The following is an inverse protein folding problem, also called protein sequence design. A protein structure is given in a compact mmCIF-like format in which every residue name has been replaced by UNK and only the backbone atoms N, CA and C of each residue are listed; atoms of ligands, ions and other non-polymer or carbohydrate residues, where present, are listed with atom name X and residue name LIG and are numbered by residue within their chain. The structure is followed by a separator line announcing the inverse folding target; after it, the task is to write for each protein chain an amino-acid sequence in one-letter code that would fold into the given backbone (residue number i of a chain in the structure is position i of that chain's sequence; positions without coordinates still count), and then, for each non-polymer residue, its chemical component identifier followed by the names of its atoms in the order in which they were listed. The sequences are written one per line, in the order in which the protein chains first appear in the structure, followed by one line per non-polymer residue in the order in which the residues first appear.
data_IF_296083805020
#
_entry.id   IF_296083805020
#
_cell.length_a   1.000
_cell.length_b   1.000
_cell.length_c   1.000
_cell.angle_alpha   90.00
_cell.angle_beta   90.00
_cell.angle_gamma   90.00
#
_symmetry.space_group_name_H-M   'P 1'
#
loop_
_entity.id
_entity.type
_entity.pdbx_description
1 polymer ?
#
# COMPACT_ATOMS: atom_id res chain seq x y z
N UNK A 1 -15.64 -1.79 -25.66
CA UNK A 1 -16.24 -0.44 -26.36
C UNK A 1 -14.66 0.21 -26.15
N UNK A 2 -14.30 -0.05 -27.82
CA UNK A 2 -12.51 0.86 -27.36
C UNK A 2 -12.24 1.97 -27.15
N UNK A 3 -11.92 2.24 -25.75
CA UNK A 3 -11.43 3.70 -25.47
C UNK A 3 -10.37 4.37 -26.33
N UNK A 4 -10.27 5.06 -26.64
CA UNK A 4 -9.36 5.89 -27.85
C UNK A 4 -8.43 5.91 -26.55
N UNK A 5 -6.73 5.84 -27.15
CA UNK A 5 -5.81 5.65 -26.23
C UNK A 5 -5.39 7.15 -25.42
N UNK A 6 -5.69 7.80 -26.39
CA UNK A 6 -5.29 9.09 -26.16
C UNK A 6 -6.26 9.72 -24.85
N UNK A 7 -7.15 9.15 -24.51
CA UNK A 7 -8.06 9.56 -22.99
C UNK A 7 -7.34 9.00 -21.82
N UNK A 8 -6.68 7.79 -21.96
CA UNK A 8 -6.33 7.09 -20.50
C UNK A 8 -4.77 7.54 -20.92
N UNK A 9 -4.09 8.13 -21.59
CA UNK A 9 -2.97 8.70 -21.13
C UNK A 9 -3.22 9.99 -20.66
N UNK A 10 -3.84 10.86 -21.12
CA UNK A 10 -4.27 11.96 -20.65
C UNK A 10 -4.71 11.58 -18.76
N UNK A 11 -5.91 10.79 -18.32
CA UNK A 11 -6.25 10.69 -17.08
C UNK A 11 -4.70 9.77 -16.39
N UNK A 12 -3.99 9.15 -17.11
CA UNK A 12 -2.45 8.62 -16.51
C UNK A 12 -1.41 9.71 -15.81
N UNK A 13 -1.30 10.62 -17.39
CA UNK A 13 -0.56 11.69 -16.91
C UNK A 13 -1.13 13.00 -15.70
N UNK A 14 -2.64 13.21 -15.80
CA UNK A 14 -3.20 14.07 -14.92
C UNK A 14 -2.60 13.61 -13.32
N UNK A 15 -2.88 12.07 -13.18
CA UNK A 15 -3.38 11.46 -11.93
C UNK A 15 -1.83 11.27 -11.42
N UNK A 16 -0.27 11.32 -12.29
CA UNK A 16 0.66 10.70 -12.27
C UNK A 16 1.54 12.12 -11.51
N UNK A 17 0.96 13.68 -11.93
CA UNK A 17 1.58 14.70 -11.91
C UNK A 17 1.12 15.40 -10.87
N UNK A 18 -0.04 14.90 -10.13
CA UNK A 18 -0.33 15.08 -8.85
C UNK A 18 -0.05 14.54 -7.80
N UNK A 19 0.38 12.91 -7.71
CA UNK A 19 1.28 12.24 -6.88
C UNK A 19 2.68 12.51 -6.96
N UNK A 20 3.47 12.83 -7.70
CA UNK A 20 4.60 13.46 -7.71
C UNK A 20 5.45 14.88 -6.91
N UNK A 21 4.23 15.00 -6.29
CA UNK A 21 4.75 16.70 -5.69
C UNK A 21 5.32 15.95 -4.03
N UNK A 22 6.77 15.46 -4.16
CA UNK A 22 7.36 14.82 -2.91
C UNK A 22 7.96 13.52 -2.74
N UNK A 23 7.88 13.07 -3.54
CA UNK A 23 8.44 11.44 -3.42
C UNK A 23 10.36 11.64 -3.75
N UNK A 24 10.42 11.85 -2.32
CA UNK A 24 12.07 11.72 -2.41
C UNK A 24 11.74 9.65 -2.72
N UNK A 25 12.47 9.90 -3.77
CA UNK A 25 12.49 8.06 -4.16
C UNK A 25 13.84 7.14 -3.49
N UNK A 26 13.62 7.30 -2.30
CA UNK A 26 15.01 6.09 -1.93
C UNK A 26 14.54 4.67 -2.42
N UNK A 27 15.65 4.18 -3.06
CA UNK A 27 16.44 2.97 -3.95
C UNK A 27 16.13 2.02 -3.22
N UNK A 28 15.18 0.78 -3.52
CA UNK A 28 15.41 -0.49 -2.55
C UNK A 28 15.34 -1.52 -3.91
N UNK A 29 15.55 -2.33 -3.37
CA UNK A 29 16.07 -4.02 -4.40
C UNK A 29 14.47 -4.55 -4.43
N UNK A 30 13.97 -4.52 -3.32
CA UNK A 30 12.05 -4.89 -3.39
C UNK A 30 10.87 -3.73 -2.98
N UNK A 31 10.39 -3.72 -3.70
CA UNK A 31 8.82 -2.99 -3.54
C UNK A 31 7.65 -3.54 -3.72
N UNK A 32 6.37 -2.98 -2.67
CA UNK A 32 5.46 -3.80 -2.40
C UNK A 32 4.07 -2.32 -3.03
N UNK A 33 3.09 -3.44 -3.75
CA UNK A 33 2.39 -2.62 -4.40
C UNK A 33 1.06 -2.97 -3.23
N UNK A 34 0.57 -2.35 -1.90
CA UNK A 34 -0.03 -2.11 -0.95
C UNK A 34 -1.19 -3.04 -1.63
N UNK A 35 -1.93 -2.30 -2.35
CA UNK A 35 -3.32 -2.45 -2.81
C UNK A 35 -3.98 -2.35 -4.46
N UNK A 36 -3.66 -3.78 -5.20
CA UNK A 36 -4.06 -4.19 -6.52
C UNK A 36 -5.48 -4.96 -6.47
N UNK A 37 -6.43 -4.48 -7.63
CA UNK A 37 -7.56 -4.72 -7.64
C UNK A 37 -8.34 -4.73 -8.70
N UNK A 38 -8.79 -5.80 -9.84
CA UNK A 38 -9.54 -6.21 -10.64
C UNK A 38 -11.04 -6.37 -10.68
N UNK A 39 -11.80 -6.18 -11.63
CA UNK A 39 -12.67 -6.58 -11.66
C UNK A 39 -13.79 -6.41 -12.66
N UNK A 40 -14.75 -6.60 -13.28
CA UNK A 40 -15.52 -5.71 -15.00
C UNK A 40 -15.29 -4.41 -14.99
N UNK A 41 -15.53 -3.62 -13.47
CA UNK A 41 -15.26 -2.31 -13.84
C UNK A 41 -14.02 -1.41 -12.70
N UNK A 42 -13.22 -2.43 -12.58
CA UNK A 42 -11.98 -1.73 -11.82
C UNK A 42 -10.90 -2.89 -12.62
N UNK A 43 -9.99 -1.62 -12.54
CA UNK A 43 -8.26 -2.15 -12.32
C UNK A 43 -7.26 -1.56 -11.86
N UNK A 44 -6.52 -1.93 -11.43
CA UNK A 44 -4.89 -1.59 -11.63
C UNK A 44 -3.84 -1.47 -12.97
N UNK A 45 -3.43 -0.20 -12.90
CA UNK A 45 -2.35 0.03 -13.88
C UNK A 45 -1.46 0.00 -12.98
N UNK A 46 -0.12 -0.36 -13.80
CA UNK A 46 1.24 -0.58 -12.26
C UNK A 46 2.47 -0.15 -13.38
N UNK A 47 2.96 0.62 -13.26
CA UNK A 47 4.64 1.25 -13.57
C UNK A 47 5.49 0.70 -12.64
N UNK A 48 6.24 0.21 -13.25
CA UNK A 48 7.68 -0.18 -12.64
C UNK A 48 8.88 -0.15 -13.46
N UNK A 49 10.22 0.56 -12.30
CA UNK A 49 10.96 1.74 -12.75
C UNK A 49 12.45 0.59 -12.82
N UNK A 50 12.75 -0.06 -13.46
CA UNK A 50 14.39 -0.77 -13.00
C UNK A 50 15.33 0.16 -12.96
N UNK A 51 15.62 0.59 -12.57
CA UNK A 51 16.75 1.71 -12.41
C UNK A 51 18.14 1.21 -12.44
N UNK A 52 18.97 1.55 -13.13
CA UNK A 52 20.44 0.94 -13.20
C UNK A 52 21.42 2.07 -12.70
N UNK A 53 21.78 2.31 -11.63
CA UNK A 53 23.24 3.04 -11.37
C UNK A 53 24.61 2.18 -11.91
N UNK A 54 24.89 2.93 -13.17
CA UNK A 54 26.41 2.70 -13.56
C UNK A 54 27.51 2.95 -12.64
N UNK A 55 27.74 3.78 -11.63
CA UNK A 55 28.86 3.68 -10.50
C UNK A 55 29.00 2.03 -9.96
N UNK A 56 28.03 1.13 -9.93
CA UNK A 56 28.45 -0.47 -10.09
C UNK A 56 28.91 -1.11 -10.67
N UNK A 57 29.59 -1.96 -10.54
CA UNK A 57 30.65 -3.03 -11.20
C UNK A 57 29.62 -4.01 -11.46
N UNK A 58 27.97 -4.36 -11.50
CA UNK A 58 27.05 -5.58 -11.45
C UNK A 58 26.66 -5.98 -12.89
N UNK A 59 26.10 -6.81 -13.40
CA UNK A 59 25.35 -7.16 -14.13
C UNK A 59 23.92 -6.76 -14.29
N UNK A 60 23.55 -5.89 -14.90
CA UNK A 60 22.24 -5.21 -15.23
C UNK A 60 20.87 -6.80 -14.53
N UNK A 61 19.96 -6.29 -14.06
CA UNK A 61 18.71 -7.17 -14.37
C UNK A 61 18.07 -6.93 -15.13
N UNK A 62 18.29 -7.78 -16.54
CA UNK A 62 17.60 -8.33 -17.10
C UNK A 62 16.00 -8.64 -17.16
N UNK A 63 15.28 -8.82 -15.83
CA UNK A 63 14.09 -9.75 -15.29
C UNK A 63 13.87 -8.74 -13.90
N UNK A 64 12.64 -8.75 -13.76
CA UNK A 64 12.09 -8.10 -12.75
C UNK A 64 11.10 -9.60 -12.30
N UNK A 65 11.16 -9.43 -10.85
CA UNK A 65 10.49 -10.82 -9.96
C UNK A 65 8.94 -9.84 -9.61
N UNK A 66 8.15 -10.73 -9.97
CA UNK A 66 6.52 -10.27 -9.68
C UNK A 66 5.88 -11.05 -9.12
N UNK A 67 5.60 -11.02 -7.79
CA UNK A 67 4.99 -11.88 -6.41
C UNK A 67 3.49 -11.42 -6.47
N UNK A 68 2.39 -11.66 -6.80
CA UNK A 68 1.00 -11.77 -6.56
C UNK A 68 0.54 -12.43 -5.16
N UNK A 69 0.02 -11.87 -4.25
CA UNK A 69 -0.46 -12.61 -2.90
C UNK A 69 -2.56 -12.21 -3.28
N UNK A 70 -3.07 -13.23 -4.19
CA UNK A 70 -5.06 -12.91 -4.50
C UNK A 70 -5.59 -13.52 -3.84
N UNK A 71 -6.79 -12.96 -3.65
CA UNK A 71 -8.21 -13.82 -3.89
C UNK A 71 -8.50 -13.25 -4.95
N UNK A 72 -9.48 -14.34 -5.42
CA UNK A 72 -10.77 -14.35 -6.10
C UNK A 72 -11.96 -14.61 -6.41
N UNK A 73 -13.15 -14.01 -7.33
CA UNK A 73 -14.17 -14.56 -7.21
C UNK A 73 -15.38 -14.88 -5.68
N UNK A 74 -15.77 -15.53 -5.16
CA UNK A 74 -16.16 -15.40 -3.87
C UNK A 74 -15.13 -14.84 -2.87
N UNK A 75 -14.07 -15.55 -3.16
CA UNK A 75 -12.77 -15.20 -2.08
C UNK A 75 -12.55 -13.95 -1.95
N UNK A 76 -12.74 -12.71 -2.92
CA UNK A 76 -11.89 -11.83 -3.15
C UNK A 76 -12.35 -10.89 -2.05
N UNK A 77 -13.92 -11.12 -1.26
CA UNK A 77 -14.52 -10.10 -1.07
C UNK A 77 -14.69 -11.06 0.55
N UNK A 78 -14.27 -12.23 0.95
CA UNK A 78 -13.54 -12.80 1.78
C UNK A 78 -12.43 -11.98 2.60
N UNK A 79 -12.31 -11.09 3.52
CA UNK A 79 -11.57 -10.66 4.90
C UNK A 79 -10.53 -11.79 4.99
N UNK A 80 -11.15 -13.07 6.03
CA UNK A 80 -10.41 -14.23 6.11
C UNK A 80 -9.67 -15.19 5.08
N UNK A 81 -10.58 -15.25 3.64
CA UNK A 81 -9.83 -15.89 3.08
C UNK A 81 -8.19 -15.87 3.01
N UNK A 82 -6.90 -17.03 2.97
CA UNK A 82 -5.98 -16.47 2.34
C UNK A 82 -6.13 -16.40 1.14
N UNK A 83 -4.82 -16.07 0.81
CA UNK A 83 -4.17 -15.50 -0.33
C UNK A 83 -4.18 -16.67 -1.57
N UNK A 84 -3.44 -17.07 -2.64
CA UNK A 84 -3.28 -18.02 -3.70
C UNK A 84 -1.57 -16.70 -3.82
N UNK A 85 -0.60 -17.51 -4.78
CA UNK A 85 0.22 -17.16 -5.07
C UNK A 85 0.43 -17.26 -6.81
N UNK A 86 0.76 -15.94 -7.44
CA UNK A 86 1.16 -16.04 -8.55
C UNK A 86 2.74 -15.28 -9.27
N UNK A 87 3.71 -16.42 -9.18
CA UNK A 87 5.07 -15.55 -9.05
C UNK A 87 5.68 -16.14 -10.70
N UNK A 88 5.99 -14.94 -11.10
CA UNK A 88 6.43 -15.18 -12.99
C UNK A 88 8.09 -14.16 -12.80
N UNK A 89 8.81 -14.27 -13.96
CA UNK A 89 10.03 -13.37 -13.70
C UNK A 89 9.45 -12.77 -15.82
N UNK A 90 9.50 -11.16 -15.31
CA UNK A 90 8.75 -10.46 -16.58
C UNK A 90 10.27 -9.99 -16.68
N UNK A 91 10.39 -10.08 -18.40
CA UNK A 91 11.74 -8.90 -18.82
C UNK A 91 11.64 -7.60 -18.63
N UNK A 92 12.91 -6.99 -18.33
CA UNK A 92 13.25 -5.47 -18.51
C UNK A 92 14.46 -5.56 -18.73
N UNK A 93 14.89 -3.94 -18.95
CA UNK A 93 16.32 -3.78 -19.07
C UNK A 93 16.46 -2.58 -18.05
N UNK A 94 17.93 -2.35 -17.99
CA UNK A 94 18.67 -1.23 -17.97
C UNK A 94 17.74 0.50 -17.71
N UNK A 95 17.18 1.11 -16.49
CA UNK A 95 16.53 2.08 -16.46
C UNK A 95 15.13 1.80 -17.41
N UNK A 96 14.36 1.04 -17.92
CA UNK A 96 13.65 0.38 -18.12
C UNK A 96 12.17 0.84 -17.44
N UNK A 97 11.05 1.32 -18.00
CA UNK A 97 10.03 1.19 -17.08
C UNK A 97 9.18 0.97 -18.02
N UNK A 98 8.25 0.12 -17.35
CA UNK A 98 6.62 -0.48 -18.10
C UNK A 98 6.20 -0.48 -17.57
N UNK A 99 4.62 0.09 -17.90
CA UNK A 99 3.68 0.57 -17.38
C UNK A 99 2.54 -0.57 -18.42
N UNK A 100 1.91 -1.27 -17.26
CA UNK A 100 0.90 -2.76 -17.37
C UNK A 100 -0.45 -2.68 -16.99
N UNK A 101 -1.18 -3.18 -17.36
CA UNK A 101 -2.53 -3.43 -17.08
C UNK A 101 -2.70 -4.68 -16.08
N UNK A 102 -2.90 -5.10 -14.89
CA UNK A 102 -2.63 -6.34 -13.89
C UNK A 102 -3.72 -7.20 -14.67
N UNK A 103 -5.16 -6.66 -14.98
CA UNK A 103 -5.54 -7.43 -15.71
C UNK A 103 -6.28 -7.48 -17.10
N UNK A 104 -5.83 -6.78 -18.16
CA UNK A 104 -5.31 -6.88 -19.37
C UNK A 104 -7.03 -6.07 -20.00
N UNK A 105 -7.58 -4.98 -19.11
CA UNK A 105 -8.66 -4.15 -19.59
C UNK A 105 -8.24 -3.56 -20.90
N UNK A 106 -7.07 -2.65 -20.82
CA UNK A 106 -7.09 -1.72 -21.64
C UNK A 106 -5.86 -2.22 -22.69
N UNK A 107 -5.02 -3.25 -22.08
CA UNK A 107 -3.60 -3.67 -22.64
C UNK A 107 -4.07 -5.29 -23.02
N UNK A 108 -5.28 -5.22 -23.80
CA UNK A 108 -5.44 -6.47 -24.59
C UNK A 108 -4.85 -6.86 -25.90
N UNK A 109 -4.22 -8.42 -25.93
CA UNK A 109 -3.52 -8.17 -27.21
C UNK A 109 -1.83 -7.55 -27.30
N UNK A 110 -1.42 -6.63 -26.43
CA UNK A 110 -0.05 -6.51 -26.31
C UNK A 110 0.26 -6.95 -24.77
N UNK A 111 0.54 -8.24 -24.17
CA UNK A 111 1.21 -8.66 -22.97
C UNK A 111 0.13 -7.94 -22.12
N UNK A 112 -0.63 -7.18 -22.04
CA UNK A 112 -0.93 -6.06 -20.77
C UNK A 112 -0.20 -4.84 -20.91
N UNK A 113 0.62 -4.78 -22.00
CA UNK A 113 1.60 -3.18 -21.74
C UNK A 113 0.75 -2.17 -22.31
N UNK A 114 0.55 -1.04 -22.03
CA UNK A 114 0.15 0.13 -22.30
C UNK A 114 0.35 1.20 -23.37
N UNK A 115 1.94 1.49 -23.21
CA UNK A 115 1.96 2.86 -23.65
C UNK A 115 3.35 2.18 -24.73
N UNK A 116 3.64 1.12 -25.24
CA UNK A 116 4.87 0.81 -25.65
C UNK A 116 4.21 -0.33 -27.01
N UNK A 117 4.42 -0.18 -27.91
CA UNK A 117 3.97 -1.35 -28.76
C UNK A 117 4.82 -2.68 -28.94
N UNK A 118 4.25 -3.90 -28.51
CA UNK A 118 5.68 -4.66 -28.05
C UNK A 118 6.09 -5.11 -29.47
N UNK A 119 4.64 -5.05 -30.39
CA UNK A 119 4.98 -5.96 -32.24
C UNK A 119 5.66 -5.32 -32.75
N UNK A 120 5.58 -4.13 -32.42
CA UNK A 120 6.39 -3.38 -33.50
C UNK A 120 7.56 -2.49 -32.79
N UNK A 121 7.95 -2.54 -31.62
CA UNK A 121 9.29 -2.09 -31.12
C UNK A 121 10.55 -3.05 -31.44
N UNK A 122 11.17 -2.65 -32.22
CA UNK A 122 12.82 -2.92 -32.28
C UNK A 122 13.78 -2.65 -31.34
N UNK A 123 13.61 -1.98 -30.24
CA UNK A 123 14.10 -1.53 -29.08
C UNK A 123 13.87 -1.82 -27.94
N UNK A 124 12.46 -2.90 -27.66
CA UNK A 124 12.20 -3.27 -26.11
C UNK A 124 11.78 -4.62 -26.50
N UNK A 125 12.59 -5.94 -25.79
CA UNK A 125 11.45 -7.17 -26.21
C UNK A 125 11.35 -7.73 -24.90
N UNK A 126 9.47 -7.72 -24.61
CA UNK A 126 9.31 -7.83 -23.66
C UNK A 126 9.00 -9.81 -23.95
N UNK A 127 9.22 -10.15 -24.93
CA UNK A 127 8.94 -11.50 -25.21
C UNK A 127 7.93 -11.90 -25.76
N UNK A 128 7.63 -13.40 -25.18
CA UNK A 128 6.43 -13.53 -25.26
C UNK A 128 4.70 -13.53 -23.69
N UNK A 129 5.66 -13.33 -22.91
CA UNK A 129 5.43 -13.14 -21.28
C UNK A 129 4.31 -11.94 -21.18
N UNK A 130 3.10 -12.50 -20.63
CA UNK A 130 1.89 -11.13 -20.36
C UNK A 130 2.63 -10.52 -18.80
N UNK A 131 2.48 -8.93 -18.86
CA UNK A 131 2.03 -8.71 -17.50
C UNK A 131 0.71 -8.65 -17.31
N UNK A 132 0.10 -9.41 -17.52
CA UNK A 132 -1.68 -9.09 -16.78
C UNK A 132 -1.86 -10.45 -16.14
N UNK A 133 -0.89 -10.46 -15.26
CA UNK A 133 -1.09 -11.93 -14.52
C UNK A 133 -2.47 -12.41 -13.66
N UNK A 134 -3.06 -11.14 -13.43
CA UNK A 134 -4.15 -11.28 -12.87
C UNK A 134 -5.45 -11.40 -13.52
N UNK A 135 -4.89 -11.66 -15.36
CA UNK A 135 -6.48 -12.24 -16.30
C UNK A 135 -6.59 -13.90 -15.80
N UNK A 136 -7.66 -13.47 -14.03
CA UNK A 136 -8.24 -14.61 -13.69
C UNK A 136 -9.66 -14.57 -13.55
N UNK A 137 -10.16 -15.87 -13.03
CA UNK A 137 -11.49 -15.54 -11.92
C UNK A 137 -11.79 -13.66 -11.53
N UNK A 138 -13.03 -13.33 -11.80
CA UNK A 138 -12.65 -12.09 -11.24
C UNK A 138 -14.16 -12.22 -10.21
N UNK A 139 -14.21 -11.63 -9.54
CA UNK A 139 -13.15 -10.25 -9.09
C UNK A 139 -12.23 -10.73 -8.48
N UNK A 140 -11.06 -9.76 -7.84
CA UNK A 140 -9.39 -9.94 -7.43
C UNK A 140 -9.15 -8.98 -6.59
N UNK A 141 -8.71 -9.54 -5.47
CA UNK A 141 -7.60 -7.76 -4.75
C UNK A 141 -6.62 -8.61 -4.46
N UNK A 142 -5.43 -8.09 -4.81
CA UNK A 142 -3.82 -8.57 -4.34
C UNK A 142 -3.17 -7.59 -3.69
N UNK A 143 -1.94 -8.25 -3.13
CA UNK A 143 -0.97 -7.36 -3.22
C UNK A 143 0.30 -7.63 -3.99
N UNK A 144 1.03 -7.02 -4.41
CA UNK A 144 2.31 -7.21 -5.60
C UNK A 144 3.53 -6.89 -4.69
N UNK A 145 4.42 -7.41 -5.06
CA UNK A 145 5.82 -7.30 -4.72
C UNK A 145 7.03 -7.49 -6.04
N UNK A 146 7.59 -6.60 -6.26
CA UNK A 146 7.99 -6.42 -7.44
C UNK A 146 10.02 -6.44 -6.39
N UNK A 147 10.80 -6.94 -7.72
CA UNK A 147 12.05 -7.36 -7.29
C UNK A 147 13.17 -7.61 -7.86
N UNK A 148 14.32 -7.22 -7.72
CA UNK A 148 15.76 -7.00 -8.95
C UNK A 148 16.34 -8.48 -8.49
N UNK A 149 15.64 -9.12 -7.72
CA UNK A 149 16.18 -10.56 -7.27
C UNK A 149 17.96 -10.64 -6.98
N UNK A 150 18.53 -9.71 -7.29
CA UNK A 150 19.84 -9.19 -6.78
C UNK A 150 20.40 -10.13 -4.86
N UNK A 151 19.47 -10.27 -4.60
CA UNK A 151 19.69 -10.83 -2.90
C UNK A 151 20.00 -12.05 -3.10
N UNK A 152 19.50 -13.10 -3.20
CA UNK A 152 19.47 -14.01 -3.56
C UNK A 152 20.43 -15.21 -3.93
N UNK A 153 21.61 -14.61 -4.74
CA UNK A 153 22.98 -15.72 -5.10
C UNK A 153 24.20 -15.34 -4.28
N UNK A 154 23.66 -15.12 -3.10
CA UNK A 154 24.77 -15.97 -2.39
C UNK A 154 26.61 -15.11 -1.75
N UNK A 155 26.39 -14.18 -2.65
CA UNK A 155 27.80 -13.57 -3.18
C UNK A 155 27.65 -12.26 -2.62
N UNK A 156 28.56 -11.78 -1.32
CA UNK A 156 29.08 -10.39 -1.23
C UNK A 156 28.05 -9.19 -1.37
N UNK A 157 27.53 -8.49 -0.37
CA UNK A 157 28.00 -7.15 -0.70
C UNK A 157 26.90 -6.03 -1.95
N UNK A 158 25.44 -6.58 -1.00
CA UNK A 158 24.48 -4.68 -1.72
C UNK A 158 25.36 -4.71 -3.11
N UNK A 159 24.72 -5.61 -4.28
CA UNK A 159 24.65 -5.10 -5.27
C UNK A 159 23.63 -3.80 -5.60
N UNK A 160 24.01 -2.99 -5.12
CA UNK A 160 23.58 -1.06 -5.48
C UNK A 160 23.32 -0.79 -6.83
N UNK A 161 24.08 -1.81 -7.87
CA UNK A 161 23.97 -1.53 -8.89
C UNK A 161 22.34 -1.39 -9.34
N UNK A 162 21.43 -2.36 -9.16
CA UNK A 162 19.72 -2.31 -9.45
C UNK A 162 19.17 -1.79 -8.62
N UNK A 163 17.79 -1.08 -8.44
CA UNK A 163 16.97 -0.38 -8.08
C UNK A 163 15.50 -0.61 -8.59
N UNK A 164 14.35 -0.87 -7.62
CA UNK A 164 13.41 -0.59 -8.38
C UNK A 164 12.35 0.21 -7.97
N UNK A 165 11.75 0.99 -8.35
CA UNK A 165 10.76 2.01 -8.36
C UNK A 165 9.27 1.65 -8.82
N UNK A 166 8.06 1.79 -8.30
CA UNK A 166 6.91 2.30 -9.08
C UNK A 166 6.18 2.83 -8.55
N UNK A 167 4.66 2.68 -9.53
CA UNK A 167 3.53 3.35 -8.80
C UNK A 167 2.17 2.79 -9.16
N UNK A 168 1.29 3.19 -8.51
CA UNK A 168 0.01 2.07 -9.41
C UNK A 168 -1.11 3.18 -9.24
N UNK A 169 -1.85 2.84 -10.40
CA UNK A 169 -3.27 4.15 -10.11
C UNK A 169 -4.50 2.89 -10.40
N UNK A 170 -4.90 2.92 -9.88
CA UNK A 170 -6.60 2.18 -9.72
C UNK A 170 -7.96 2.81 -10.26
N UNK A 171 -8.01 2.30 -11.39
CA UNK A 171 -8.91 3.03 -12.34
C UNK A 171 -10.18 2.34 -12.25
N UNK A 172 -11.49 3.47 -11.62
CA UNK A 172 -13.22 2.57 -11.77
C UNK A 172 -13.35 3.96 -13.35
N UNK A 173 -13.73 2.67 -14.56
CA UNK A 173 -13.95 3.03 -15.47
C UNK A 173 -15.31 2.83 -15.84
N UNK A 174 -16.52 2.36 -15.58
CA UNK A 174 -17.78 2.65 -15.44
C UNK A 174 -18.23 3.86 -15.29
N UNK A 175 -17.65 4.44 -13.74
CA UNK A 175 -18.30 5.61 -12.89
C UNK A 175 -16.68 6.50 -13.24
N UNK A 176 -16.22 6.43 -13.57
CA UNK A 176 -14.93 7.36 -13.99
C UNK A 176 -14.12 7.84 -12.92
N UNK A 177 -13.71 7.55 -12.01
CA UNK A 177 -12.52 7.49 -11.20
C UNK A 177 -11.43 7.17 -11.08
N UNK A 178 -10.55 7.49 -10.62
CA UNK A 178 -9.11 7.32 -10.51
C UNK A 178 -8.53 7.59 -9.06
N UNK A 179 -7.52 7.19 -8.70
CA UNK A 179 -6.45 7.49 -7.40
C UNK A 179 -5.42 6.81 -7.71
N UNK A 180 -4.17 7.14 -7.16
CA UNK A 180 -2.97 6.37 -7.38
C UNK A 180 -2.16 6.71 -6.28
N UNK A 181 -0.89 5.77 -6.22
CA UNK A 181 -0.28 5.89 -5.26
C UNK A 181 1.38 5.24 -5.39
N UNK A 182 2.16 5.97 -4.78
CA UNK A 182 3.66 5.09 -5.04
C UNK A 182 3.83 3.74 -4.38
N UNK A 183 4.81 3.12 -5.02
CA UNK A 183 4.87 1.77 -4.34
C UNK A 183 5.79 1.85 -3.18
N UNK A 184 5.22 1.00 -2.14
CA UNK A 184 6.10 1.03 -0.72
C UNK A 184 7.74 0.51 -0.79
N UNK A 185 8.43 1.21 -0.49
CA UNK A 185 9.67 0.76 -0.77
C UNK A 185 10.40 -0.34 0.77
N UNK A 186 10.91 -1.75 0.39
CA UNK A 186 11.30 -2.09 1.30
C UNK A 186 12.64 -1.70 2.21
N UNK A 187 12.80 -1.73 3.52
CA UNK A 187 14.51 -1.31 3.90
C UNK A 187 15.03 -2.10 4.73
N UNK A 188 16.19 -3.16 3.54
CA UNK A 188 17.07 -3.99 4.60
C UNK A 188 17.55 -4.00 5.62
N UNK A 189 16.94 -4.74 6.39
CA UNK A 189 17.74 -5.46 8.07
C UNK A 189 19.10 -5.92 7.39
N UNK A 190 19.86 -5.22 7.65
CA UNK A 190 21.16 -5.43 8.21
C UNK A 190 21.80 -6.20 9.39
N UNK A 191 22.66 -7.13 9.24
CA UNK A 191 23.13 -8.01 10.80
C UNK A 191 24.39 -8.27 10.72
N UNK A 192 25.32 -7.56 11.62
CA UNK A 192 26.65 -7.75 12.12
C UNK A 192 26.87 -8.84 12.18
N UNK A 193 28.06 -9.60 11.03
CA UNK A 193 28.69 -10.84 11.13
C UNK A 193 30.05 -10.67 12.21
N UNK A 194 30.48 -11.84 13.02
CA UNK A 194 31.70 -11.66 13.72
C UNK A 194 32.49 -11.62 13.06
N UNK A 195 32.72 -11.40 11.73
CA UNK A 195 34.10 -10.82 10.96
C UNK A 195 34.07 -9.14 10.20
N UNK A 196 32.91 -8.91 11.11
CA UNK A 196 32.44 -7.01 10.54
C UNK A 196 32.24 -6.68 9.21
N UNK A 197 31.50 -7.88 8.97
CA UNK A 197 30.62 -7.64 7.60
C UNK A 197 29.14 -7.39 7.81
N UNK A 198 28.47 -6.65 6.66
CA UNK A 198 26.89 -6.35 6.93
C UNK A 198 26.88 -7.52 5.77
N UNK A 199 25.47 -8.48 6.54
CA UNK A 199 24.35 -9.54 5.48
C UNK A 199 22.83 -8.76 5.96
N UNK A 200 22.47 -8.66 4.64
CA UNK A 200 21.15 -8.24 4.68
C UNK A 200 20.54 -9.49 5.67
N UNK A 201 19.71 -9.36 6.25
CA UNK A 201 19.05 -10.41 7.14
C UNK A 201 17.37 -10.62 7.36
N UNK A 202 16.95 -9.84 6.47
CA UNK A 202 15.48 -9.35 5.59
C UNK A 202 15.45 -8.69 4.34
N UNK A 203 15.73 -9.10 3.51
CA UNK A 203 14.90 -8.33 2.01
C UNK A 203 13.79 -7.87 2.38
N UNK A 204 12.68 -8.63 2.40
CA UNK A 204 11.05 -8.36 2.21
C UNK A 204 10.50 -7.85 3.80
N UNK A 205 11.80 -6.90 4.36
CA UNK A 205 11.14 -6.46 5.65
C UNK A 205 10.53 -4.45 4.77
N UNK A 206 9.28 -4.65 5.23
CA UNK A 206 8.30 -3.64 5.08
C UNK A 206 7.95 -2.93 6.34
N UNK A 207 8.47 -2.93 7.47
CA UNK A 207 7.96 -2.74 9.16
C UNK A 207 8.39 -1.27 9.30
N UNK A 208 7.32 -0.36 10.27
CA UNK A 208 7.93 0.67 10.72
C UNK A 208 8.91 0.75 11.26
N UNK A 209 9.98 0.05 11.47
CA UNK A 209 11.39 0.57 11.91
C UNK A 209 12.44 1.12 11.30
N UNK A 210 12.20 1.24 9.50
CA UNK A 210 13.30 1.27 9.16
C UNK A 210 12.94 2.26 7.29
N UNK A 211 11.64 3.34 8.11
CA UNK A 211 11.38 4.27 6.78
C UNK A 211 11.83 5.39 5.89
N UNK A 212 11.73 5.32 4.86
CA UNK A 212 12.32 6.40 4.20
C UNK A 212 11.01 6.92 3.38
N UNK A 213 10.35 6.57 3.01
CA UNK A 213 9.35 6.66 1.54
C UNK A 213 7.52 5.90 2.14
N UNK A 214 6.97 6.29 2.47
CA UNK A 214 5.52 5.19 3.06
C UNK A 214 5.71 4.76 4.40
N UNK A 215 4.26 5.39 4.43
CA UNK A 215 4.16 4.64 6.37
C UNK A 215 3.02 3.76 6.40
N UNK A 216 3.17 2.71 8.00
CA UNK A 216 2.80 1.63 7.81
C UNK A 216 2.35 2.00 9.02
N UNK A 217 1.24 1.39 9.36
CA UNK A 217 0.01 1.85 10.99
C UNK A 217 0.83 0.77 11.67
N UNK A 218 1.27 0.84 13.09
CA UNK A 218 1.90 0.24 14.23
C UNK A 218 1.66 0.56 15.47
N UNK A 219 0.90 -0.46 16.04
CA UNK A 219 0.56 -0.27 17.61
C UNK A 219 0.28 0.97 17.65
N UNK A 220 -0.32 2.21 16.97
CA UNK A 220 -0.83 3.56 17.14
C UNK A 220 -2.32 4.22 16.60
N UNK A 221 -2.69 5.19 16.73
CA UNK A 221 -3.65 5.93 16.80
C UNK A 221 -3.75 6.32 15.60
N UNK A 222 -4.21 6.34 13.98
CA UNK A 222 -4.56 7.03 13.10
C UNK A 222 -5.49 7.90 13.20
N UNK A 223 -5.91 9.38 13.14
CA UNK A 223 -6.95 9.83 13.27
C UNK A 223 -7.93 9.99 11.69
N UNK A 224 -8.81 9.63 11.84
CA UNK A 224 -9.74 9.63 10.78
C UNK A 224 -11.03 10.44 10.92
N UNK A 225 -11.68 11.03 9.67
CA UNK A 225 -12.51 11.57 9.77
C UNK A 225 -13.44 10.45 9.27
N UNK A 226 -14.75 10.16 9.46
CA UNK A 226 -16.04 9.00 9.01
C UNK A 226 -16.76 10.02 8.49
N UNK A 227 -17.04 9.59 6.81
CA UNK A 227 -18.55 10.28 6.30
C UNK A 227 -20.06 9.91 7.18
N UNK A 228 -21.11 10.45 6.83
CA UNK A 228 -22.07 10.18 7.46
C UNK A 228 -22.29 8.69 7.10
N UNK A 229 -22.84 7.32 7.87
CA UNK A 229 -23.28 6.48 7.55
C UNK A 229 -24.86 6.43 7.41
N UNK A 230 -25.53 7.04 7.51
CA UNK A 230 -27.16 7.28 7.53
C UNK A 230 -27.78 8.71 7.31
N UNK A 231 -27.46 9.58 6.35
CA UNK A 231 -28.55 10.72 5.86
C UNK A 231 -28.90 9.68 4.84
N UNK A 232 -30.57 9.15 4.32
CA UNK A 232 -31.29 9.18 3.58
C UNK A 232 -30.77 8.42 2.45
N UNK A 233 -30.20 7.32 2.19
CA UNK A 233 -30.09 6.53 1.38
C UNK A 233 -28.45 6.40 0.86
N UNK A 234 -27.25 6.28 2.00
CA UNK A 234 -26.25 5.83 1.54
C UNK A 234 -25.28 6.62 0.60
N UNK A 235 -25.24 7.91 0.73
CA UNK A 235 -24.56 8.81 0.24
C UNK A 235 -22.84 8.85 0.28
N UNK A 236 -22.31 8.03 1.28
CA UNK A 236 -21.22 7.99 0.97
C UNK A 236 -21.19 6.74 2.29
N UNK A 237 -19.37 5.72 1.76
CA UNK A 237 -19.02 4.96 1.71
C UNK A 237 -17.61 5.06 2.33
N UNK A 238 -17.32 5.22 3.55
CA UNK A 238 -16.22 4.81 4.28
C UNK A 238 -15.20 3.66 4.36
N UNK A 239 -14.78 3.35 3.47
CA UNK A 239 -13.88 2.34 3.40
C UNK A 239 -12.60 1.88 3.81
N UNK A 240 -11.65 0.85 4.56
CA UNK A 240 -10.29 0.64 4.43
C UNK A 240 -9.97 -0.19 3.58
N UNK A 241 -8.81 -0.20 3.36
CA UNK A 241 -8.10 -0.81 2.15
C UNK A 241 -6.91 -1.85 3.07
N UNK A 242 -6.76 -3.24 3.65
CA UNK A 242 -5.53 -2.79 4.45
C UNK A 242 -4.89 -4.35 3.87
N UNK A 243 -3.78 -4.09 4.23
CA UNK A 243 -2.47 -4.59 3.34
C UNK A 243 -1.45 -5.12 4.77
N UNK A 244 -1.72 -5.94 5.65
CA UNK A 244 -0.97 -6.29 6.73
C UNK A 244 0.55 -6.58 6.10
N UNK A 245 1.27 -5.92 7.22
CA UNK A 245 2.60 -5.73 6.87
C UNK A 245 3.38 -7.05 8.28
N UNK A 246 4.27 -7.81 7.72
CA UNK A 246 4.89 -9.11 8.41
C UNK A 246 5.97 -7.73 9.17
N UNK A 247 6.28 -8.63 10.30
CA UNK A 247 7.15 -8.09 11.43
C UNK A 247 8.31 -8.81 11.49
N UNK A 248 9.57 -8.49 12.25
CA UNK A 248 11.04 -9.18 12.44
C UNK A 248 10.75 -9.79 13.43
N UNK A 249 9.39 -9.77 14.44
CA UNK A 249 9.21 -10.80 15.09
C UNK A 249 8.27 -11.90 14.60
N UNK A 250 8.17 -12.52 13.13
CA UNK A 250 7.89 -13.34 13.11
C UNK A 250 8.92 -14.43 12.58
N UNK A 251 10.01 -14.71 12.88
CA UNK A 251 11.03 -15.26 12.43
C UNK A 251 11.87 -15.44 11.59
N UNK A 252 13.48 -15.80 11.30
CA UNK A 252 14.06 -15.81 10.87
C UNK A 252 13.06 -16.21 9.13
N UNK A 253 13.36 -15.53 8.10
CA UNK A 253 12.81 -15.94 6.93
C UNK A 253 12.12 -14.41 6.08
N UNK A 254 11.58 -15.00 4.97
CA UNK A 254 11.03 -13.51 4.13
C UNK A 254 9.94 -13.86 4.51
N UNK A 255 9.35 -12.91 5.42
CA UNK A 255 7.79 -12.82 6.47
C UNK A 255 6.41 -12.67 5.55
N UNK A 256 7.15 -11.20 5.04
CA UNK A 256 6.28 -11.04 3.99
C UNK A 256 5.49 -11.70 2.87
N UNK A 257 6.69 -12.78 2.39
CA UNK A 257 5.81 -13.62 1.03
C UNK A 257 5.07 -14.70 1.69
N UNK A 258 3.90 -14.25 2.47
CA UNK A 258 2.95 -15.44 3.09
C UNK A 258 1.44 -15.08 2.90
N UNK A 259 0.74 -16.07 2.36
CA UNK A 259 -0.71 -15.81 1.84
C UNK A 259 -1.55 -16.11 2.76
N UNK A 260 -0.92 -16.05 4.38
CA UNK A 260 -2.28 -16.18 5.66
C UNK A 260 -1.55 -14.79 6.90
N UNK A 261 -0.77 -14.29 6.01
CA UNK A 261 -0.08 -12.75 7.05
C UNK A 261 -1.79 -12.15 7.07
N UNK A 262 -1.98 -11.78 8.67
CA UNK A 262 -3.23 -11.36 9.04
C UNK A 262 -3.04 -10.02 10.31
N UNK A 263 -4.18 -9.12 10.44
CA UNK A 263 -3.90 -7.84 10.99
C UNK A 263 -5.32 -7.87 11.44
N UNK A 264 -5.48 -7.07 12.67
CA UNK A 264 -6.56 -6.61 12.92
C UNK A 264 -6.86 -5.26 13.08
N UNK A 265 -7.80 -4.56 12.49
CA UNK A 265 -8.38 -3.53 12.50
C UNK A 265 -9.80 -2.90 13.19
N UNK A 266 -9.64 -1.71 13.59
CA UNK A 266 -10.76 -1.12 14.20
C UNK A 266 -10.57 0.26 15.00
N UNK A 267 -11.76 0.78 15.40
CA UNK A 267 -12.00 2.32 15.34
C UNK A 267 -11.93 2.25 16.85
N UNK A 268 -10.90 3.33 16.84
CA UNK A 268 -11.40 3.41 18.83
C UNK A 268 -10.97 4.84 18.80
N UNK A 269 -11.54 5.51 20.47
CA UNK A 269 -11.40 6.64 20.83
C UNK A 269 -9.93 6.46 21.95
N UNK A 270 -9.08 7.52 21.87
CA UNK A 270 -8.09 7.61 22.33
C UNK A 270 -8.38 8.60 23.60
N UNK A 271 -9.29 7.81 24.65
CA UNK A 271 -9.64 9.28 25.99
C UNK A 271 -8.71 8.64 26.92
N UNK A 272 -8.41 9.32 27.41
CA UNK A 272 -7.53 8.88 29.14
C UNK A 272 -8.55 8.45 30.54
N UNK A 273 -9.99 9.06 30.08
CA UNK A 273 -10.92 8.75 31.20
C UNK A 273 -11.89 7.59 30.65
N UNK A 274 -12.08 7.07 29.34
CA UNK A 274 -12.73 6.21 28.80
C UNK A 274 -11.71 4.81 28.22
N UNK A 275 -11.43 3.85 29.18
CA UNK A 275 -9.64 3.03 29.00
C UNK A 275 -10.35 2.31 28.13
N UNK A 276 -11.42 1.71 27.28
CA UNK A 276 -11.24 0.74 26.07
C UNK A 276 -12.34 0.54 24.99
N UNK A 277 -13.42 1.05 25.46
CA UNK A 277 -14.72 0.72 24.62
C UNK A 277 -15.06 1.59 23.30
N UNK A 278 -14.68 3.11 24.03
CA UNK A 278 -15.03 4.15 22.71
C UNK A 278 -14.83 3.82 21.12
N UNK A 279 -15.73 3.90 20.38
CA UNK A 279 -15.34 3.56 19.03
C UNK A 279 -14.72 4.94 18.26
N UNK A 280 -15.64 5.88 18.68
CA UNK A 280 -16.05 7.01 17.48
C UNK A 280 -16.27 8.37 18.22
N UNK A 281 -16.28 9.36 18.18
CA UNK A 281 -16.39 10.52 18.90
C UNK A 281 -17.46 11.00 17.85
N UNK A 282 -18.80 11.28 18.48
CA UNK A 282 -20.27 12.05 16.91
C UNK A 282 -19.43 13.54 16.84
N UNK A 283 -20.37 14.26 16.04
CA UNK A 283 -20.24 15.83 15.53
C UNK A 283 -20.29 16.67 17.01
N UNK A 284 -20.97 16.27 18.04
CA UNK A 284 -20.62 17.11 18.93
C UNK A 284 -20.07 16.80 19.96
N UNK A 285 -18.74 16.24 19.67
CA UNK A 285 -17.52 15.46 20.30
C UNK A 285 -17.51 14.52 21.85
N UNK A 286 -19.09 14.07 21.67
CA UNK A 286 -19.23 13.03 22.60
C UNK A 286 -18.87 11.39 21.87
N UNK A 287 -18.04 10.88 23.23
CA UNK A 287 -17.98 9.66 22.48
C UNK A 287 -18.88 8.56 22.70
N UNK A 288 -19.01 7.53 21.70
CA UNK A 288 -19.98 6.25 21.40
C UNK A 288 -19.04 5.50 22.02
N UNK A 289 -19.43 4.48 22.57
CA UNK A 289 -18.67 2.67 22.56
C UNK A 289 -19.90 1.92 22.01
N UNK A 290 -19.29 1.11 21.26
CA UNK A 290 -19.25 -0.25 20.32
C UNK A 290 -18.39 -0.47 18.89
N UNK A 291 -17.11 -1.02 19.54
CA UNK A 291 -16.10 -0.95 18.91
C UNK A 291 -16.67 -2.05 18.25
N UNK A 292 -16.44 -2.60 17.04
CA UNK A 292 -16.32 -4.27 16.37
C UNK A 292 -15.15 -4.13 15.29
N UNK A 293 -14.12 -5.05 16.19
CA UNK A 293 -13.29 -5.37 15.11
C UNK A 293 -12.78 -5.92 13.91
N UNK A 294 -12.02 -6.04 12.81
CA UNK A 294 -12.65 -6.54 11.63
C UNK A 294 -11.04 -7.57 11.43
N UNK A 295 -10.73 -8.12 11.30
CA UNK A 295 -9.64 -9.24 11.24
C UNK A 295 -9.35 -9.38 9.51
N UNK A 296 -8.36 -9.26 8.96
CA UNK A 296 -8.40 -9.08 7.41
C UNK A 296 -6.78 -10.37 7.28
N UNK A 297 -7.10 -10.94 6.38
CA UNK A 297 -6.08 -12.18 6.03
C UNK A 297 -5.28 -11.95 4.62
N UNK A 298 -4.42 -11.64 4.36
CA UNK A 298 -3.33 -11.24 3.10
C UNK A 298 -4.08 -9.61 2.60
N UNK A 299 -5.27 -9.57 2.22
CA UNK A 299 -5.32 -8.06 1.18
C UNK A 299 -6.99 -7.89 1.99
N UNK A 300 -7.69 -6.91 2.32
CA UNK A 300 -8.59 -6.80 3.00
C UNK A 300 -9.47 -5.52 2.13
N UNK A 301 -10.60 -5.41 2.10
CA UNK A 301 -11.98 -4.05 1.99
C UNK A 301 -12.49 -4.08 3.42
N UNK A 302 -12.47 -3.19 4.32
CA UNK A 302 -13.81 -3.29 5.73
C UNK A 302 -14.37 -2.06 5.54
N UNK A 303 -15.52 -1.92 5.61
CA UNK A 303 -16.36 -0.58 5.73
C UNK A 303 -16.04 0.06 7.42
N UNK A 304 -15.94 1.11 7.54
CA UNK A 304 -16.26 1.84 9.20
C UNK A 304 -17.86 1.54 9.55
N UNK A 305 -18.68 1.17 9.07
CA UNK A 305 -19.54 0.94 9.39
C UNK A 305 -19.97 -0.87 10.00
N UNK A 306 -19.27 -1.30 9.59
CA UNK A 306 -18.91 -3.00 9.83
C UNK A 306 -17.82 -2.58 11.32
N UNK A 307 -17.23 -1.28 11.17
CA UNK A 307 -16.60 -1.45 12.65
C UNK A 307 -17.12 -1.06 13.65
N UNK A 308 -18.03 -0.65 13.84
CA UNK A 308 -19.35 -0.61 14.78
C UNK A 308 -20.15 -0.76 15.00
N UNK A 309 -20.72 -1.32 16.33
CA UNK A 309 -21.66 -2.24 16.53
C UNK A 309 -23.38 -1.26 16.29
N UNK A 310 -24.54 -2.23 15.74
CA UNK A 310 -25.23 -1.49 15.55
C UNK A 310 -26.30 -0.46 16.24
N UNK A 311 -26.19 -0.45 17.62
CA UNK A 311 -26.41 0.47 18.88
C UNK A 311 -25.12 2.06 18.76
N UNK A 312 -23.65 1.86 18.24
CA UNK A 312 -23.15 2.69 18.08
C UNK A 312 -23.82 3.50 16.36
N UNK A 313 -23.66 2.58 15.64
CA UNK A 313 -24.37 3.30 14.13
C UNK A 313 -25.52 4.04 14.34
N UNK A 314 -26.41 3.68 15.42
CA UNK A 314 -27.52 4.21 15.57
C UNK A 314 -27.35 6.00 16.18
N UNK A 315 -26.13 6.03 17.14
CA UNK A 315 -25.71 7.25 17.65
C UNK A 315 -25.21 8.15 16.55
N UNK A 316 -24.23 7.55 15.61
CA UNK A 316 -23.67 8.63 14.77
C UNK A 316 -23.85 8.29 13.26
N UNK A 317 -25.32 8.88 13.30
CA UNK A 317 -25.95 8.63 11.71
C UNK A 317 -25.50 9.59 10.69
N UNK A 318 -24.76 11.06 11.36
CA UNK A 318 -24.13 11.83 10.58
C UNK A 318 -22.55 12.06 10.55
N UNK A 319 -21.95 10.11 10.75
CA UNK A 319 -20.74 10.36 10.86
C UNK A 319 -20.20 10.74 12.15
N UNK A 320 -18.28 11.00 12.05
CA UNK A 320 -17.70 12.09 13.24
C UNK A 320 -16.35 11.41 12.98
N UNK A 321 -15.56 11.49 14.03
CA UNK A 321 -14.04 11.12 13.92
C UNK A 321 -13.69 10.12 14.58
N UNK A 322 -12.48 9.30 14.48
CA UNK A 322 -12.17 7.87 15.28
C UNK A 322 -10.44 8.39 15.26
N UNK A 323 -9.98 7.24 15.81
CA UNK A 323 -8.35 6.75 15.42
C UNK A 323 -9.13 5.19 14.74
N UNK A 324 -8.10 5.06 13.62
CA UNK A 324 -7.94 3.70 13.01
C UNK A 324 -6.49 3.40 14.13
N UNK A 325 -7.04 1.84 14.56
CA UNK A 325 -5.69 0.74 14.82
C UNK A 325 -5.37 -0.31 14.42
N UNK A 326 -4.59 -0.30 14.72
CA UNK A 326 -4.00 -1.92 13.72
C UNK A 326 -3.23 -2.71 14.95
N UNK A 327 -3.58 -3.98 15.03
CA UNK A 327 -3.40 -5.09 16.05
C UNK A 327 -3.19 -6.72 15.84
N UNK A 328 -2.36 -6.97 16.44
CA UNK A 328 -2.58 -8.47 16.01
C UNK A 328 -3.79 -9.42 15.34
N UNK A 329 -3.90 -9.84 14.73
CA UNK A 329 -5.07 -10.48 13.96
C UNK A 329 -5.33 -11.71 14.58
N UNK A 330 -6.68 -12.62 14.68
CA UNK A 330 -7.66 -13.20 15.41
C UNK A 330 -8.23 -14.30 14.47
N UNK A 331 -7.62 -14.90 13.49
CA UNK A 331 -8.57 -15.86 12.54
C UNK A 331 -8.84 -16.82 13.33
N UNK A 332 -10.65 -16.97 13.44
CA UNK A 332 -11.16 -18.23 14.26
C UNK A 332 -11.04 -19.50 13.48
N UNK A 333 -10.89 -20.37 13.84
CA UNK A 333 -10.54 -21.60 12.93
C UNK A 333 -8.86 -22.16 13.36
N UNK A 334 -7.85 -21.23 13.80
CA UNK A 334 -6.89 -22.08 14.23
C UNK A 334 -6.88 -22.84 15.85
N UNK A 335 -7.35 -23.97 14.93
CA UNK A 335 -7.55 -24.74 16.62
C UNK A 335 -6.17 -25.22 16.82
N UNK A 336 -5.56 -24.56 17.81
CA UNK A 336 -3.87 -24.53 18.28
C UNK A 336 -3.38 -23.58 18.24
N UNK A 337 -2.15 -23.45 19.04
CA UNK A 337 -1.38 -21.71 19.08
C UNK A 337 -0.78 -21.81 17.66
N UNK A 338 -1.46 -21.05 16.34
CA UNK A 338 -0.98 -20.99 15.27
C UNK A 338 -0.85 -19.30 15.05
N UNK A 339 -0.24 -18.98 16.04
CA UNK A 339 0.41 -17.24 15.80
C UNK A 339 1.21 -17.26 14.72
N UNK A 340 1.19 -18.08 13.54
CA UNK A 340 2.11 -17.63 12.38
C UNK A 340 1.21 -16.88 11.45
N UNK A 341 1.91 -15.88 11.11
CA UNK A 341 1.28 -14.89 10.18
C UNK A 341 0.37 -13.74 11.19
N UNK A 342 0.22 -13.38 12.49
CA UNK A 342 -0.20 -12.76 12.60
C UNK A 342 0.40 -11.09 13.19
N UNK A 343 0.16 -10.04 12.87
CA UNK A 343 0.69 -8.49 12.59
C UNK A 343 0.07 -7.90 13.42
N UNK A 344 1.05 -6.99 13.99
CA UNK A 344 0.13 -5.56 14.37
C UNK A 344 0.06 -4.22 13.63
N UNK A 345 0.65 -4.63 12.67
CA UNK A 345 1.05 -3.72 11.15
C UNK A 345 0.23 -4.00 10.22
N UNK A 346 0.10 -2.72 9.11
CA UNK A 346 -0.68 -2.74 7.87
C UNK A 346 -0.33 -1.57 7.34
N UNK A 347 -0.51 -1.52 6.14
CA UNK A 347 -0.61 -0.50 5.23
C UNK A 347 -1.72 -0.44 4.88
N UNK A 348 -2.60 0.99 5.31
CA UNK A 348 -3.98 1.64 5.15
C UNK A 348 -4.51 2.12 4.27
N UNK A 349 -5.50 2.06 3.38
CA UNK A 349 -6.00 3.41 2.63
C UNK A 349 -7.42 3.46 2.87
N UNK A 350 -7.31 4.88 3.11
CA UNK A 350 -9.23 5.12 3.54
C UNK A 350 -9.49 5.35 2.13
N UNK A 351 -10.73 5.10 1.41
CA UNK A 351 -11.17 5.28 0.22
C UNK A 351 -13.26 6.01 0.73
N UNK A 352 -13.15 7.03 0.56
CA UNK A 352 -14.90 7.63 0.55
C UNK A 352 -15.31 8.22 -0.85
N UNK A 353 -16.49 7.31 -0.50
CA UNK A 353 -16.86 7.36 -2.25
C UNK A 353 -18.73 7.70 -1.89
N UNK A 354 -19.22 7.79 -3.16
CA UNK A 354 -20.49 8.07 -3.44
C UNK A 354 -20.95 6.56 -4.54
N UNK A 355 -22.35 5.76 -4.06
CA UNK A 355 -21.95 4.78 -5.18
C UNK A 355 -22.70 5.53 -6.34
N UNK A 356 -23.74 6.54 -6.27
CA UNK A 356 -24.51 7.16 -6.96
C UNK A 356 -24.23 8.67 -7.47
N UNK A 357 -24.34 9.24 -8.38
CA UNK A 357 -24.30 10.38 -8.42
C UNK A 357 -24.66 11.36 -7.35
N UNK A 358 -23.67 12.17 -6.57
CA UNK A 358 -24.11 13.14 -5.06
C UNK A 358 -24.89 14.71 -6.20
N UNK A 359 -26.16 14.57 -5.99
CA UNK A 359 -27.08 15.72 -6.52
C UNK A 359 -26.15 16.95 -5.21
N UNK A 360 -25.65 17.35 -5.69
CA UNK A 360 -25.13 18.55 -4.71
C UNK A 360 -25.78 19.88 -4.82
N UNK A 361 -26.79 20.15 -4.15
CA UNK A 361 -27.56 21.40 -4.06
C UNK A 361 -26.65 22.66 -4.39
N UNK A 362 -26.60 23.01 -5.20
CA UNK A 362 -26.09 24.19 -5.55
C UNK A 362 -27.28 25.11 -4.99
N UNK A 363 -27.45 25.82 -4.10
CA UNK A 363 -28.48 27.05 -3.56
C UNK A 363 -29.44 27.78 -5.01
N UNK A 364 -30.32 27.70 -5.16
CA UNK A 364 -30.96 28.73 -5.86
C UNK A 364 -31.06 28.61 -7.42
N UNK A 365 -31.39 27.13 -7.98
CA UNK A 365 -31.91 27.24 -9.12
C UNK A 365 -31.39 27.20 -10.23
N UNK A 366 -29.80 26.36 -10.24
CA UNK A 366 -28.73 26.20 -11.03
C UNK A 366 -28.97 24.25 -11.05
N UNK A 367 -29.34 23.49 -12.45
CA UNK A 367 -29.00 22.54 -12.44
C UNK A 367 -28.27 21.77 -11.18
N UNK A 368 -28.16 20.56 -10.95
CA UNK A 368 -27.69 20.32 -9.67
C UNK A 368 -26.37 19.43 -10.47
N UNK A 369 -25.46 19.62 -10.04
CA UNK A 369 -23.87 18.92 -10.57
C UNK A 369 -23.71 17.82 -9.92
N UNK A 370 -24.35 17.07 -11.28
CA UNK A 370 -24.13 15.36 -10.64
C UNK A 370 -22.99 14.53 -10.92
N UNK A 371 -22.12 14.39 -9.78
CA UNK A 371 -20.64 13.59 -9.16
C UNK A 371 -20.33 13.06 -8.71
N UNK A 372 -19.08 12.30 -8.96
CA UNK A 372 -19.02 11.20 -8.24
C UNK A 372 -17.23 11.53 -7.04
N UNK A 373 -17.55 11.50 -5.97
CA UNK A 373 -16.67 11.78 -4.97
C UNK A 373 -15.86 10.56 -4.59
N UNK A 374 -14.43 10.34 -4.82
CA UNK A 374 -13.81 9.75 -4.96
C UNK A 374 -12.40 10.31 -4.26
N UNK A 375 -12.46 9.84 -2.59
CA UNK A 375 -11.60 10.74 -2.00
C UNK A 375 -10.59 9.62 -1.19
N UNK A 376 -9.40 9.07 -1.62
CA UNK A 376 -8.41 8.20 -1.44
C UNK A 376 -7.25 8.70 -0.39
N UNK A 377 -7.07 8.37 1.02
CA UNK A 377 -6.12 8.66 1.57
C UNK A 377 -5.20 7.83 2.04
N UNK A 378 -3.74 7.44 1.67
CA UNK A 378 -3.03 6.56 2.61
C UNK A 378 -3.07 7.52 3.81
N UNK A 379 -3.38 6.78 4.91
CA UNK A 379 -3.42 6.24 6.35
C UNK A 379 -1.98 6.66 6.82
N UNK A 380 -1.48 7.39 7.25
CA UNK A 380 -0.17 7.70 7.90
C UNK A 380 -0.08 8.53 9.34
N UNK A 381 0.72 7.92 10.70
CA UNK A 381 0.66 8.57 11.62
C UNK A 381 1.96 9.88 11.69
N UNK A 382 1.59 10.88 10.82
CA UNK A 382 2.80 11.36 10.56
C UNK A 382 3.93 11.44 10.11
N UNK A 383 5.16 12.55 9.36
CA UNK A 383 6.33 12.38 8.96
C UNK A 383 7.21 11.96 9.82
N UNK A 384 6.75 10.88 10.89
CA UNK A 384 8.00 9.95 11.61
C UNK A 384 9.31 9.24 10.25
N UNK A 385 9.67 10.36 9.73
CA UNK A 385 11.47 9.54 9.63
C UNK A 385 12.00 9.18 10.58
N UNK A 386 11.99 7.55 10.52
CA UNK A 386 13.00 7.24 11.49
C UNK A 386 12.51 7.22 12.55
N UNK A 387 11.95 6.48 13.61
CA UNK A 387 12.27 6.34 14.93
C UNK A 387 14.00 6.34 15.28
N UNK A 388 14.55 7.43 15.87
CA UNK A 388 16.13 7.01 16.49
C UNK A 388 15.61 6.14 17.32
N UNK A 389 16.24 4.85 17.04
CA UNK A 389 16.50 3.68 17.78
C UNK A 389 17.67 4.03 18.88
N UNK A 390 17.12 3.55 20.05
CA UNK A 390 18.02 3.82 21.29
C UNK A 390 19.56 3.42 20.92
N UNK A 391 20.65 4.82 21.28
CA UNK A 391 21.75 4.12 21.24
C UNK A 391 22.36 3.00 21.61
N UNK A 392 22.11 1.84 22.21
CA UNK A 392 22.52 1.39 22.70
C UNK A 392 22.37 -0.26 22.38
N UNK A 393 23.01 -0.62 21.17
CA UNK A 393 22.99 -1.67 20.20
C UNK A 393 24.32 -1.63 19.20
N UNK A 394 25.32 -2.22 19.73
CA UNK A 394 26.65 -2.41 19.20
C UNK A 394 26.97 -2.65 17.85
N UNK A 395 25.92 -2.19 16.87
CA UNK A 395 25.84 -2.95 15.47
C UNK A 395 26.34 -1.48 14.75
N UNK A 396 27.33 -1.50 13.83
CA UNK A 396 27.88 -0.91 13.33
C UNK A 396 26.84 -0.45 12.09
N UNK A 397 26.46 0.88 12.29
CA UNK A 397 25.92 1.89 11.40
C UNK A 397 26.86 2.02 10.23
N UNK A 398 26.30 1.63 8.95
CA UNK A 398 26.56 2.40 7.69
C UNK A 398 25.27 3.04 7.38
N UNK A 399 26.10 4.51 7.42
CA UNK A 399 24.99 5.93 7.37
C UNK A 399 25.58 6.35 5.99
N UNK A 400 24.44 5.83 4.71
CA UNK A 400 24.98 6.23 3.45
C UNK A 400 24.78 7.77 3.26
N UNK A 401 24.49 8.67 4.07
CA UNK A 401 24.23 10.20 4.17
C UNK A 401 25.03 10.69 5.02
N UNK A 402 26.41 10.89 4.52
CA UNK A 402 27.41 11.97 4.63
C UNK A 402 27.14 13.16 4.09
N UNK A 403 26.18 13.94 3.87
CA UNK A 403 25.45 14.92 3.49
C UNK A 403 24.53 15.64 4.18
N UNK A 404 24.78 16.37 5.13
CA UNK A 404 24.10 17.55 6.21
C UNK A 404 23.26 18.07 4.84
N UNK A 405 22.08 18.17 5.06
CA UNK A 405 20.85 19.43 4.25
C UNK A 405 19.87 18.67 4.38
N UNK A 406 18.68 18.81 5.56
CA UNK A 406 17.61 18.46 5.35
C UNK A 406 16.81 20.57 5.29
N UNK A 407 16.39 20.66 3.89
CA UNK A 407 15.75 21.52 3.34
C UNK A 407 14.31 22.19 4.53
N UNK A 408 13.88 21.15 5.13
CA UNK A 408 12.67 21.67 5.12
C UNK A 408 12.39 21.19 6.70
N UNK A 409 12.88 21.19 7.85
CA UNK A 409 12.88 21.07 9.52
C UNK A 409 12.25 22.59 10.16
N UNK A 410 11.02 22.47 10.25
CA UNK A 410 10.84 23.93 11.05
C UNK A 410 10.61 23.64 12.59
N UNK A 411 11.84 23.63 13.10
CA UNK A 411 12.51 23.99 14.28
C UNK A 411 13.76 23.99 14.49
N UNK A 412 14.45 24.93 15.79
CA UNK A 412 15.98 25.30 15.56
C UNK A 412 16.50 24.50 16.67
N UNK A 413 17.94 24.54 15.55
CA UNK A 413 19.38 23.88 16.12
C UNK A 413 19.55 24.94 17.41
N UNK A 414 19.33 23.87 18.23
CA UNK A 414 19.89 24.32 19.58
C UNK A 414 21.29 23.91 19.73
N UNK A 415 22.40 25.20 19.81
CA UNK A 415 23.20 25.15 20.27
C UNK A 415 23.66 24.62 21.30
N UNK A 416 24.05 23.22 21.68
CA UNK A 416 24.46 23.18 23.22
C UNK A 416 26.34 23.90 23.65
N UNK A 417 26.69 24.51 23.62
CA UNK A 417 27.59 25.02 24.59
C UNK A 417 29.18 24.73 24.57
N UNK A 418 30.09 24.33 24.30
CA UNK A 418 31.41 24.21 25.20
C UNK A 418 31.63 24.11 26.52
N UNK A 419 31.74 23.64 27.42
CA UNK A 419 32.76 24.09 28.62
C UNK A 419 33.72 22.60 28.79
#
# INVERSE_FOLDING_TARGET
MRFKMNKLAAAVAVTMGVSAVGVSTAQADEILFPYVVASDTVTTLISTINIYENSFQGPAADQLHYRYYYKNGVNAENNLASCAEVDDRLPSSPNDIVTFDVAERFGAGNLGILFEDVATSSNVDYGSKTFSLLNITLPVRAFLIVDNNDTLTGAGLVSTANSVAGEAIILEFAAGAAWGYSAYNAAGLYSGTAGGGAVVSNPYDFSDSVETAGEVIANSYVPVALMPFTATGGEFITRFFVTPIATRAMGSGTPQLRSDLNARIRLAVRDPASATQDAIFDRDELPVSGQFPQNVVCVGAVEASEMLTEGALNRVPNGGWSNLVVSSGTVAGATGTVTSGSTDQAIVFKLEYNPSALELDTDSGTDPVAGIVNNAIWLRKGIRESYLAPASATQPRVSVFAADLDLNSPAPIGTSGVQ
#
